data_IF_369127036070
#
_entry.id   IF_369127036070
#
_cell.length_a   1.000
_cell.length_b   1.000
_cell.length_c   1.000
_cell.angle_alpha   90.00
_cell.angle_beta   90.00
_cell.angle_gamma   90.00
#
_symmetry.space_group_name_H-M   'P 1'
#
loop_
_entity.id
_entity.type
_entity.pdbx_description
1 polymer ?
#
# COMPACT_ATOMS: atom_id res chain seq x y z
N UNK A 1 13.53 -0.08 -33.19
CA UNK A 1 13.13 1.35 -33.04
C UNK A 1 13.62 1.82 -31.37
N UNK A 2 14.66 3.15 -31.74
CA UNK A 2 15.28 3.27 -30.63
C UNK A 2 14.22 3.84 -29.35
N UNK A 3 14.62 3.97 -27.83
CA UNK A 3 13.42 4.32 -27.24
C UNK A 3 13.18 5.79 -27.00
N UNK A 4 14.02 6.55 -28.11
CA UNK A 4 13.74 7.95 -28.47
C UNK A 4 12.40 8.22 -29.68
N UNK A 5 12.62 7.48 -31.05
CA UNK A 5 11.49 6.92 -31.47
C UNK A 5 10.07 6.84 -30.70
N UNK A 6 10.19 5.59 -30.15
CA UNK A 6 9.29 4.85 -29.24
C UNK A 6 8.22 6.18 -28.56
N UNK A 7 9.23 7.25 -27.63
CA UNK A 7 8.52 8.11 -27.20
C UNK A 7 8.11 9.34 -28.83
N UNK A 8 8.30 9.62 -29.47
CA UNK A 8 8.21 10.56 -30.09
C UNK A 8 6.90 10.19 -30.93
N UNK A 9 6.85 8.61 -31.52
CA UNK A 9 5.76 8.01 -31.78
C UNK A 9 4.39 7.92 -30.63
N UNK A 10 4.71 7.70 -29.89
CA UNK A 10 3.85 7.65 -29.01
C UNK A 10 2.96 9.37 -28.48
N UNK A 11 4.27 10.34 -28.44
CA UNK A 11 3.38 11.36 -28.49
C UNK A 11 2.36 11.76 -29.35
N UNK A 12 2.85 11.44 -30.63
CA UNK A 12 1.63 11.49 -31.76
C UNK A 12 0.48 11.20 -31.36
N UNK A 13 0.26 9.97 -30.94
CA UNK A 13 -0.73 9.01 -30.61
C UNK A 13 -1.72 9.71 -29.89
N UNK A 14 -1.03 10.17 -28.85
CA UNK A 14 -1.81 10.87 -27.82
C UNK A 14 -2.37 12.48 -28.41
N UNK A 15 -1.51 13.11 -28.89
CA UNK A 15 -1.82 14.72 -29.70
C UNK A 15 -2.76 14.00 -30.90
N UNK A 16 -3.05 13.13 -31.75
CA UNK A 16 -4.22 12.97 -32.69
C UNK A 16 -5.65 12.46 -31.91
N UNK A 17 -4.92 11.55 -30.33
CA UNK A 17 -6.31 10.76 -30.04
C UNK A 17 -6.55 12.11 -28.98
N UNK A 18 -6.26 12.61 -28.48
CA UNK A 18 -6.90 13.53 -27.51
C UNK A 18 -6.70 14.85 -27.85
N UNK A 19 -6.66 15.08 -28.87
CA UNK A 19 -7.04 17.01 -29.47
C UNK A 19 -5.64 17.74 -28.79
N UNK A 20 -4.66 17.44 -27.76
CA UNK A 20 -3.81 18.61 -27.53
C UNK A 20 -2.26 18.39 -27.33
N UNK A 21 -1.60 19.55 -27.45
CA UNK A 21 -0.45 19.62 -27.58
C UNK A 21 0.52 19.10 -26.75
N UNK A 22 1.44 18.04 -26.92
CA UNK A 22 2.22 17.49 -25.36
C UNK A 22 3.49 18.27 -25.85
N UNK A 23 4.10 18.97 -24.57
CA UNK A 23 5.07 20.00 -24.36
C UNK A 23 6.20 19.18 -23.31
N UNK A 24 6.12 18.07 -23.00
CA UNK A 24 7.05 17.20 -22.24
C UNK A 24 5.97 15.91 -21.79
N UNK A 25 6.38 14.69 -21.57
CA UNK A 25 6.52 13.51 -21.28
C UNK A 25 7.12 12.62 -20.61
N UNK A 26 6.74 12.00 -19.29
CA UNK A 26 8.02 11.60 -18.28
C UNK A 26 7.38 10.02 -18.01
N UNK A 27 8.27 9.02 -18.60
CA UNK A 27 8.01 7.72 -18.18
C UNK A 27 8.22 7.71 -17.16
N UNK A 28 6.76 7.08 -16.06
CA UNK A 28 7.17 6.89 -14.81
C UNK A 28 7.91 5.13 -14.43
N UNK A 29 7.15 4.90 -13.34
CA UNK A 29 8.27 2.76 -13.05
C UNK A 29 7.16 2.31 -13.47
N UNK A 30 7.23 1.09 -14.09
CA UNK A 30 5.98 -0.07 -14.77
C UNK A 30 5.14 0.69 -15.33
N UNK A 31 3.70 0.85 -15.09
CA UNK A 31 2.79 0.95 -16.32
C UNK A 31 2.28 2.55 -16.12
N UNK A 32 2.97 3.36 -15.47
CA UNK A 32 2.51 4.74 -15.14
C UNK A 32 3.36 5.61 -15.96
N UNK A 33 2.84 6.58 -16.05
CA UNK A 33 3.74 7.96 -17.15
C UNK A 33 3.21 9.54 -16.53
N UNK A 34 3.68 10.71 -17.05
CA UNK A 34 2.73 11.41 -16.77
C UNK A 34 3.35 12.40 -18.18
N UNK A 35 1.87 13.53 -18.80
CA UNK A 35 1.86 13.86 -19.91
C UNK A 35 1.60 15.35 -19.56
N UNK A 36 2.65 16.05 -19.51
CA UNK A 36 2.33 17.87 -20.08
C UNK A 36 1.65 18.35 -21.10
N UNK A 37 1.16 18.99 -21.28
CA UNK A 37 -0.09 19.94 -22.23
C UNK A 37 0.13 21.43 -22.07
N UNK A 38 -0.60 21.79 -23.37
CA UNK A 38 -1.19 22.74 -23.33
C UNK A 38 -1.92 23.15 -22.35
N UNK A 39 -3.01 21.85 -22.39
CA UNK A 39 -4.53 21.88 -21.35
C UNK A 39 -4.42 21.65 -19.83
N UNK A 40 -3.36 21.62 -19.73
CA UNK A 40 -2.74 20.84 -18.48
C UNK A 40 -1.89 19.72 -18.31
N UNK A 41 -1.41 19.14 -17.25
CA UNK A 41 -0.90 17.64 -16.65
C UNK A 41 -2.05 16.52 -16.72
N UNK A 42 -1.29 15.54 -17.05
CA UNK A 42 -2.32 14.25 -16.91
C UNK A 42 -1.23 13.48 -16.15
N UNK A 43 -1.45 12.92 -15.48
CA UNK A 43 -1.31 11.35 -15.36
C UNK A 43 -1.81 9.84 -16.19
N UNK A 44 -0.54 9.45 -16.38
CA UNK A 44 -0.75 8.43 -17.88
C UNK A 44 -0.95 6.92 -17.43
N UNK A 45 -1.46 5.79 -17.49
CA UNK A 45 -1.44 4.27 -17.57
C UNK A 45 -1.50 3.55 -18.25
N UNK A 46 -0.84 2.67 -18.72
CA UNK A 46 -0.93 1.74 -19.62
C UNK A 46 -1.55 0.63 -18.79
N UNK A 47 -1.97 -0.55 -19.54
CA UNK A 47 -2.93 -1.71 -19.46
C UNK A 47 -2.60 -2.45 -20.17
N UNK A 48 -2.33 -3.92 -20.03
CA UNK A 48 -1.98 -4.84 -20.64
C UNK A 48 -2.68 -5.49 -21.69
N UNK A 49 -4.12 -5.19 -21.72
CA UNK A 49 -4.89 -6.23 -22.79
C UNK A 49 -6.49 -4.85 -22.20
N UNK A 50 -7.54 -5.39 -23.15
CA UNK A 50 -8.72 -5.15 -22.98
C UNK A 50 -9.49 -5.51 -22.06
N UNK A 51 -9.09 -6.65 -21.27
CA UNK A 51 -9.73 -7.75 -20.07
C UNK A 51 -9.30 -6.25 -18.72
N UNK A 52 -7.90 -6.24 -18.93
CA UNK A 52 -7.83 -5.12 -17.70
C UNK A 52 -8.57 -3.68 -17.72
N UNK A 53 -8.80 -3.39 -18.78
CA UNK A 53 -9.37 -2.18 -19.31
C UNK A 53 -11.12 -2.50 -18.57
N UNK A 54 -12.11 -3.78 -18.59
CA UNK A 54 -12.98 -3.51 -18.36
C UNK A 54 -12.61 -3.92 -17.25
N UNK A 55 -12.08 -4.49 -16.50
CA UNK A 55 -12.12 -4.56 -15.02
C UNK A 55 -12.11 -3.35 -14.39
N UNK A 56 -11.26 -2.37 -14.33
CA UNK A 56 -11.15 -0.68 -14.28
C UNK A 56 -12.50 -0.18 -14.29
N UNK A 57 -13.11 -0.58 -15.64
CA UNK A 57 -14.44 0.17 -15.67
C UNK A 57 -15.64 -0.24 -15.07
N UNK A 58 -15.43 -1.51 -14.90
CA UNK A 58 -16.41 -2.41 -13.81
C UNK A 58 -16.86 -1.40 -12.23
N UNK A 59 -15.15 -1.89 -11.91
CA UNK A 59 -14.65 -1.08 -10.54
C UNK A 59 -15.02 0.27 -10.54
N UNK A 60 -14.92 1.16 -11.70
CA UNK A 60 -15.17 2.46 -11.56
C UNK A 60 -16.89 2.62 -11.67
N UNK A 61 -17.30 1.93 -12.41
CA UNK A 61 -19.12 1.89 -12.91
C UNK A 61 -19.78 1.53 -10.90
N UNK A 62 -19.59 0.47 -10.77
CA UNK A 62 -19.70 -0.13 -9.04
C UNK A 62 -19.62 1.21 -7.96
N UNK A 63 -18.48 1.97 -7.92
CA UNK A 63 -18.23 2.73 -6.92
C UNK A 63 -18.91 4.42 -7.66
N UNK A 64 -18.96 4.49 -8.57
CA UNK A 64 -19.87 6.06 -9.46
C UNK A 64 -21.46 5.58 -9.17
N UNK A 65 -21.84 4.53 -8.99
CA UNK A 65 -23.63 4.54 -8.82
C UNK A 65 -24.04 4.73 -7.43
N UNK A 66 -22.74 4.86 -6.84
CA UNK A 66 -23.14 5.32 -5.06
C UNK A 66 -23.07 6.44 -4.97
N UNK A 67 -22.58 7.19 -5.49
CA UNK A 67 -22.08 8.55 -5.91
C UNK A 67 -21.58 8.97 -4.67
N UNK A 68 -20.31 8.33 -4.65
CA UNK A 68 -18.97 8.39 -3.80
C UNK A 68 -17.90 9.25 -4.46
N UNK A 69 -17.06 9.90 -3.97
CA UNK A 69 -16.21 10.75 -4.65
C UNK A 69 -14.59 9.89 -5.17
N UNK A 70 -14.78 8.68 -4.74
CA UNK A 70 -13.38 8.42 -4.39
C UNK A 70 -12.70 7.99 -5.65
N UNK A 71 -13.13 7.55 -7.00
CA UNK A 71 -12.62 7.17 -8.34
C UNK A 71 -12.22 7.81 -8.70
N UNK A 72 -10.70 8.26 -9.52
CA UNK A 72 -10.58 9.03 -10.46
C UNK A 72 -10.81 8.14 -11.76
N UNK A 73 -11.65 8.80 -12.63
CA UNK A 73 -12.18 8.30 -14.05
C UNK A 73 -11.15 8.65 -14.93
N UNK A 74 -10.70 8.48 -16.26
CA UNK A 74 -10.01 8.77 -17.23
C UNK A 74 -10.61 9.95 -18.28
N UNK A 75 -9.51 10.59 -18.61
CA UNK A 75 -10.13 11.67 -19.39
C UNK A 75 -10.96 11.58 -20.61
N UNK A 76 -11.98 11.83 -21.07
CA UNK A 76 -12.77 11.77 -21.80
C UNK A 76 -13.86 10.01 -21.62
N UNK A 77 -14.05 9.63 -20.50
CA UNK A 77 -14.70 8.55 -19.69
C UNK A 77 -16.23 8.27 -20.45
N UNK A 78 -16.64 7.50 -20.92
CA UNK A 78 -16.12 5.90 -21.35
C UNK A 78 -15.22 5.92 -22.22
N UNK A 79 -15.19 6.44 -23.50
CA UNK A 79 -14.26 6.66 -24.89
C UNK A 79 -12.45 6.85 -24.57
N UNK A 80 -12.17 6.60 -23.61
CA UNK A 80 -10.58 7.04 -22.88
C UNK A 80 -9.71 6.52 -23.03
N UNK A 81 -9.81 5.18 -23.77
CA UNK A 81 -9.03 4.04 -23.67
C UNK A 81 -8.23 4.30 -25.45
N UNK A 82 -6.98 4.56 -25.24
CA UNK A 82 -6.42 4.34 -26.61
C UNK A 82 -5.21 3.20 -26.93
N UNK A 83 -5.81 2.37 -27.56
CA UNK A 83 -4.27 1.53 -27.98
C UNK A 83 -3.09 1.97 -28.79
N UNK A 84 -1.92 2.21 -28.06
CA UNK A 84 -0.88 2.99 -28.35
C UNK A 84 0.20 1.90 -29.32
N UNK A 85 0.37 1.83 -30.56
CA UNK A 85 0.84 0.96 -31.24
C UNK A 85 2.85 1.09 -31.01
N UNK A 86 3.20 2.51 -30.48
CA UNK A 86 4.67 2.52 -29.67
C UNK A 86 4.77 1.87 -28.57
N UNK A 87 3.67 1.65 -27.76
CA UNK A 87 4.22 0.77 -26.79
C UNK A 87 3.31 -0.77 -26.53
N UNK A 88 2.56 -0.58 -27.29
CA UNK A 88 1.55 -1.98 -27.69
C UNK A 88 1.12 -2.33 -26.59
N UNK A 89 -0.08 -1.56 -25.59
CA UNK A 89 -0.73 -1.23 -24.99
C UNK A 89 -1.77 -0.26 -25.24
N UNK A 90 -2.52 -0.40 -23.91
CA UNK A 90 -4.06 0.72 -24.49
C UNK A 90 -2.93 1.39 -23.14
N UNK A 91 -3.45 2.87 -23.58
CA UNK A 91 -3.15 4.05 -22.34
C UNK A 91 -4.75 4.76 -22.28
N UNK A 92 -4.80 5.10 -20.97
CA UNK A 92 -5.68 6.20 -20.31
C UNK A 92 -4.59 7.52 -19.57
N UNK A 93 -5.47 8.57 -19.94
CA UNK A 93 -4.87 9.79 -19.06
C UNK A 93 -5.89 9.97 -17.92
N UNK A 94 -5.29 10.39 -16.90
CA UNK A 94 -6.03 11.08 -16.06
C UNK A 94 -5.82 12.41 -15.48
N UNK A 95 -6.59 13.32 -15.28
CA UNK A 95 -6.45 14.71 -14.88
C UNK A 95 -5.94 14.86 -13.97
N UNK A 96 -4.40 15.54 -13.69
CA UNK A 96 -3.50 16.15 -12.69
C UNK A 96 -3.43 17.56 -12.12
N UNK A 97 -4.78 18.02 -11.89
CA UNK A 97 -4.66 19.22 -11.06
C UNK A 97 -3.83 19.03 -10.32
N UNK A 98 -2.38 19.19 -10.78
CA UNK A 98 -1.24 19.60 -9.64
C UNK A 98 -1.38 21.23 -9.10
N UNK A 99 -1.56 22.08 -9.73
CA UNK A 99 -1.89 22.95 -9.83
C UNK A 99 -3.08 23.78 -8.72
N UNK A 100 -3.33 23.27 -7.37
CA UNK A 100 -3.68 24.13 -6.38
C UNK A 100 -2.81 23.41 -5.05
N UNK A 101 -2.07 24.66 -4.50
CA UNK A 101 -1.85 25.31 -3.12
C UNK A 101 -2.48 24.39 -2.03
N UNK A 102 -1.51 23.98 -1.14
CA UNK A 102 -1.86 24.05 0.55
C UNK A 102 -2.80 23.44 1.45
N UNK A 103 -4.05 22.70 0.64
CA UNK A 103 -4.85 22.11 1.30
C UNK A 103 -4.47 20.78 2.04
N UNK A 104 -4.60 20.63 3.43
CA UNK A 104 -4.26 19.86 4.15
C UNK A 104 -5.38 18.42 3.59
N UNK A 105 -5.07 17.77 3.08
CA UNK A 105 -5.41 16.31 2.46
C UNK A 105 -6.49 15.91 3.98
N UNK A 106 -7.68 16.12 4.35
CA UNK A 106 -8.16 15.38 5.24
C UNK A 106 -7.41 13.64 5.41
N UNK A 107 -6.61 13.09 6.03
CA UNK A 107 -6.42 12.13 5.88
C UNK A 107 -7.56 11.29 6.17
N UNK A 108 -8.32 11.40 7.54
CA UNK A 108 -9.06 10.44 7.70
C UNK A 108 -10.43 10.32 6.53
N UNK A 109 -10.35 11.57 5.58
CA UNK A 109 -11.45 11.82 4.40
C UNK A 109 -11.47 9.98 3.59
N UNK A 110 -9.40 10.17 3.70
CA UNK A 110 -8.92 8.81 2.08
C UNK A 110 -9.47 6.92 3.04
N UNK A 111 -9.02 7.51 4.64
CA UNK A 111 -9.27 6.42 5.13
C UNK A 111 -10.59 5.88 5.40
N UNK A 112 -11.65 6.72 5.36
CA UNK A 112 -13.09 6.69 5.36
C UNK A 112 -13.24 6.28 3.92
N UNK A 113 -12.76 6.83 3.10
CA UNK A 113 -13.46 6.37 1.71
C UNK A 113 -12.66 4.78 0.93
N UNK A 114 -11.53 4.80 1.28
CA UNK A 114 -11.19 3.52 1.35
C UNK A 114 -11.51 2.16 2.18
N UNK A 115 -12.53 2.55 3.14
CA UNK A 115 -13.52 1.94 3.96
C UNK A 115 -14.63 1.33 3.59
N UNK A 116 -15.04 2.35 3.04
CA UNK A 116 -16.31 2.53 2.08
C UNK A 116 -16.49 1.77 0.65
N UNK A 117 -14.94 1.85 -0.20
CA UNK A 117 -14.25 1.37 -0.72
C UNK A 117 -13.97 0.00 -1.01
N UNK A 118 -13.71 -1.13 0.44
CA UNK A 118 -13.41 -2.06 0.19
C UNK A 118 -15.34 -2.88 1.17
N UNK A 119 -15.60 -1.93 1.99
CA UNK A 119 -17.26 -2.44 2.11
C UNK A 119 -18.18 -2.62 0.55
N UNK A 120 -17.72 -1.97 -0.55
CA UNK A 120 -18.72 -2.24 -1.70
C UNK A 120 -18.18 -3.17 -2.28
N UNK A 121 -16.70 -2.89 -2.49
CA UNK A 121 -16.10 -4.06 -3.21
C UNK A 121 -15.92 -5.53 -2.32
N UNK A 122 -16.73 -5.59 -1.12
CA UNK A 122 -16.18 -6.81 -0.70
C UNK A 122 -16.62 -8.07 -2.14
N UNK A 123 -16.01 -8.83 -1.36
CA UNK A 123 -16.25 -10.35 -2.07
C UNK A 123 -16.97 -11.42 -1.30
N UNK A 124 -17.44 -12.36 -1.74
CA UNK A 124 -18.24 -13.46 -0.45
C UNK A 124 -17.05 -14.42 -0.95
N UNK A 125 -16.57 -14.39 -2.06
CA UNK A 125 -15.61 -15.82 -2.49
C UNK A 125 -14.53 -15.71 -1.39
N UNK A 126 -14.20 -17.11 -1.14
CA UNK A 126 -13.44 -17.70 -0.03
C UNK A 126 -11.98 -17.32 -1.22
N UNK A 127 -10.99 -16.74 -0.17
CA UNK A 127 -9.53 -16.49 -1.00
C UNK A 127 -9.06 -17.94 -1.13
N UNK A 128 -8.45 -18.33 -2.25
CA UNK A 128 -7.55 -19.82 -2.39
C UNK A 128 -6.73 -20.24 -1.07
N UNK A 129 -7.01 -20.73 -0.03
CA UNK A 129 -6.04 -21.06 0.99
C UNK A 129 -4.84 -21.54 0.18
N UNK A 130 -4.54 -22.35 -0.42
CA UNK A 130 -3.44 -23.34 -0.86
C UNK A 130 -2.39 -21.93 -1.58
N UNK A 131 -3.41 -21.36 -2.23
CA UNK A 131 -2.46 -20.13 -2.82
C UNK A 131 -2.24 -19.20 -2.15
N UNK A 132 -2.83 -18.78 -0.84
CA UNK A 132 -2.32 -17.40 0.26
C UNK A 132 -1.08 -18.77 1.24
N UNK A 133 -1.27 -19.91 1.72
CA UNK A 133 -0.33 -20.66 1.83
C UNK A 133 1.68 -20.57 1.18
N UNK A 134 1.28 -20.63 0.19
CA UNK A 134 2.32 -20.93 -0.43
C UNK A 134 2.96 -19.12 -0.65
N UNK A 135 2.16 -18.34 -0.78
CA UNK A 135 2.73 -16.78 -0.75
C UNK A 135 3.19 -16.67 0.68
N UNK A 136 2.70 -17.11 1.93
CA UNK A 136 2.99 -16.72 2.81
C UNK A 136 4.37 -17.25 3.06
N UNK A 137 4.08 -19.03 3.00
CA UNK A 137 5.61 -19.21 3.15
C UNK A 137 6.99 -18.75 2.31
N UNK A 138 6.07 -18.43 1.30
CA UNK A 138 7.47 -17.89 0.54
C UNK A 138 7.97 -16.52 1.05
N UNK A 139 7.42 -15.78 1.69
CA UNK A 139 7.11 -14.62 2.45
C UNK A 139 8.12 -14.56 3.45
N UNK A 140 7.77 -15.46 4.25
CA UNK A 140 8.33 -16.07 5.75
C UNK A 140 9.68 -16.16 5.39
N UNK A 141 10.20 -17.18 4.40
CA UNK A 141 11.43 -17.54 4.24
C UNK A 141 12.07 -16.88 3.42
N UNK A 142 11.80 -15.81 2.95
CA UNK A 142 12.30 -14.09 2.38
C UNK A 142 12.85 -13.62 3.58
N UNK A 143 11.42 -12.98 4.48
CA UNK A 143 12.44 -12.71 5.64
C UNK A 143 12.77 -13.37 6.51
N UNK A 144 13.05 -14.62 6.89
CA UNK A 144 14.23 -15.44 7.58
C UNK A 144 15.75 -14.63 7.22
N UNK A 145 15.86 -15.29 5.65
CA UNK A 145 17.03 -15.17 4.92
C UNK A 145 17.39 -13.18 4.95
N UNK A 146 16.60 -12.04 5.04
CA UNK A 146 16.59 -10.69 5.26
C UNK A 146 17.27 -10.60 6.63
N UNK A 147 16.07 -11.22 7.94
CA UNK A 147 16.78 -11.25 9.02
C UNK A 147 18.36 -12.03 9.60
N UNK A 148 18.75 -13.18 8.97
CA UNK A 148 20.18 -13.57 8.85
C UNK A 148 21.45 -12.45 8.07
N UNK A 149 20.77 -11.84 7.05
CA UNK A 149 21.50 -10.53 6.30
C UNK A 149 21.83 -9.65 7.21
N UNK A 150 20.87 -9.35 8.02
CA UNK A 150 20.60 -8.14 8.96
C UNK A 150 21.69 -8.06 9.79
N UNK A 151 21.78 -9.74 10.29
CA UNK A 151 22.86 -9.95 11.91
C UNK A 151 24.29 -10.34 10.61
N UNK A 152 24.35 -10.48 9.79
CA UNK A 152 25.86 -10.62 8.61
C UNK A 152 26.25 -9.14 8.45
N UNK A 153 25.60 -7.92 8.53
CA UNK A 153 25.52 -6.90 8.18
C UNK A 153 26.19 -6.27 9.40
N UNK A 154 25.75 -6.47 10.68
CA UNK A 154 26.19 -5.46 11.57
C UNK A 154 27.53 -6.62 12.41
N UNK A 155 27.69 -7.67 12.02
CA UNK A 155 28.49 -8.12 12.51
C UNK A 155 30.10 -7.59 11.55
N UNK A 156 29.71 -7.34 10.36
CA UNK A 156 30.90 -7.06 9.67
C UNK A 156 30.86 -5.18 9.82
N UNK A 157 29.43 -4.36 10.19
CA UNK A 157 29.80 -3.29 10.70
C UNK A 157 30.82 -2.97 12.49
N UNK A 158 30.39 -3.87 12.79
CA UNK A 158 31.27 -3.76 14.03
C UNK A 158 32.27 -4.65 14.11
N UNK A 159 33.17 -5.13 13.16
CA UNK A 159 34.30 -5.17 13.04
C UNK A 159 35.57 -4.04 12.78
N UNK A 160 34.89 -3.02 11.81
CA UNK A 160 35.55 -1.57 11.36
C UNK A 160 35.98 -1.07 12.52
N UNK A 161 36.92 -0.78 12.61
CA UNK A 161 37.55 0.16 14.10
C UNK A 161 37.22 1.53 14.02
N UNK A 162 37.04 1.93 12.82
CA UNK A 162 36.70 3.69 12.35
C UNK A 162 35.49 3.83 11.86
N UNK A 163 33.95 2.85 12.31
CA UNK A 163 33.16 2.59 11.47
C UNK A 163 32.55 4.45 10.85
N UNK A 164 31.68 4.12 9.66
CA UNK A 164 31.51 5.55 9.28
C UNK A 164 30.19 6.31 10.00
N UNK A 165 29.80 7.19 9.89
CA UNK A 165 28.93 7.83 10.63
C UNK A 165 27.49 7.07 9.96
N UNK A 166 27.54 6.39 8.80
CA UNK A 166 26.35 5.62 8.39
C UNK A 166 26.47 4.77 9.09
N UNK A 167 27.64 4.01 9.35
CA UNK A 167 27.82 2.75 10.10
C UNK A 167 27.24 2.62 11.53
N UNK A 168 27.52 3.62 12.56
CA UNK A 168 27.36 4.40 13.47
C UNK A 168 26.13 4.22 13.66
N UNK A 169 25.17 5.04 12.74
CA UNK A 169 24.04 5.16 13.22
C UNK A 169 23.07 3.97 12.89
N UNK A 170 23.47 3.08 11.67
CA UNK A 170 22.83 2.09 11.52
C UNK A 170 23.24 1.15 13.05
N UNK A 171 24.30 0.90 13.46
CA UNK A 171 24.44 0.35 14.76
C UNK A 171 23.47 0.73 15.82
N UNK A 172 23.02 2.06 16.32
CA UNK A 172 22.48 2.30 17.24
C UNK A 172 20.99 1.67 16.60
N UNK A 173 20.41 1.82 15.66
CA UNK A 173 19.38 1.69 15.40
C UNK A 173 19.60 0.01 15.39
N UNK A 174 20.52 -0.96 14.82
CA UNK A 174 20.02 -2.06 14.36
C UNK A 174 18.78 -2.99 15.36
N UNK A 175 19.24 -3.26 17.24
CA UNK A 175 18.56 -3.68 17.92
C UNK A 175 16.92 -3.27 17.59
N UNK A 176 16.40 -2.09 17.46
CA UNK A 176 15.03 -2.37 17.38
C UNK A 176 14.69 -2.90 16.12
N UNK A 177 15.30 -2.41 15.17
CA UNK A 177 14.98 -2.79 13.45
C UNK A 177 14.95 -4.32 13.44
N UNK A 178 15.75 -5.18 14.41
CA UNK A 178 15.80 -6.55 14.55
C UNK A 178 14.47 -7.28 15.05
N UNK A 179 14.51 -6.46 16.47
CA UNK A 179 12.99 -6.87 17.03
C UNK A 179 12.10 -6.86 16.67
N UNK A 180 11.62 -5.42 15.60
CA UNK A 180 10.59 -5.45 14.67
C UNK A 180 10.47 -6.14 13.48
N UNK A 181 11.37 -6.38 13.20
CA UNK A 181 11.15 -7.66 12.16
C UNK A 181 11.10 -8.72 12.52
N UNK A 182 11.67 -9.64 13.59
CA UNK A 182 11.33 -10.72 14.26
C UNK A 182 9.54 -10.90 15.23
N UNK A 183 9.27 -9.45 14.83
CA UNK A 183 7.98 -9.20 15.87
C UNK A 183 6.82 -9.12 13.86
N UNK A 184 7.74 -8.94 12.97
CA UNK A 184 6.74 -9.09 11.69
C UNK A 184 7.31 -10.66 11.29
N UNK A 185 7.99 -11.64 11.60
CA UNK A 185 8.11 -12.81 11.35
C UNK A 185 7.07 -13.65 12.08
N UNK A 186 6.92 -13.44 13.60
CA UNK A 186 6.31 -13.64 14.43
C UNK A 186 4.63 -13.66 13.80
N UNK A 187 4.64 -12.42 13.38
CA UNK A 187 2.47 -12.37 13.16
C UNK A 187 2.45 -12.70 12.03
N UNK A 188 3.38 -12.67 10.63
CA UNK A 188 2.96 -13.55 9.50
C UNK A 188 2.84 -15.35 10.08
N UNK A 189 3.60 -15.76 10.87
CA UNK A 189 3.47 -17.49 11.44
C UNK A 189 2.24 -17.55 12.49
N UNK A 190 1.98 -16.61 13.05
CA UNK A 190 0.65 -16.83 13.91
C UNK A 190 -0.82 -16.60 12.89
N UNK A 191 -0.73 -15.69 11.44
CA UNK A 191 -1.35 -15.57 10.60
C UNK A 191 -1.46 -16.88 9.67
N UNK A 192 -0.54 -17.50 9.97
CA UNK A 192 -0.94 -18.78 8.63
C UNK A 192 -1.31 -19.92 9.73
N UNK A 193 -0.96 -19.91 10.96
CA UNK A 193 -1.27 -20.77 11.49
C UNK A 193 -2.56 -20.77 11.75
N UNK A 194 -3.31 -19.73 12.50
CA UNK A 194 -4.53 -19.40 12.47
C UNK A 194 -5.51 -19.50 11.21
N UNK A 195 -4.92 -18.73 10.11
CA UNK A 195 -5.37 -18.93 9.07
C UNK A 195 -5.93 -19.74 8.10
N UNK A 196 -4.57 -20.53 8.26
CA UNK A 196 -4.50 -21.76 7.07
C UNK A 196 -4.74 -22.98 7.63
N UNK A 197 -4.19 -23.20 8.78
CA UNK A 197 -4.15 -24.38 9.68
C UNK A 197 -5.43 -24.63 10.77
N UNK A 198 -6.09 -23.92 10.97
CA UNK A 198 -7.37 -23.60 12.30
C UNK A 198 -8.72 -23.35 11.50
N UNK A 199 -8.38 -22.93 9.98
CA UNK A 199 -9.91 -22.55 9.02
C UNK A 199 -10.60 -21.26 9.83
N UNK A 200 -9.76 -20.56 10.88
CA UNK A 200 -10.38 -18.83 10.91
C UNK A 200 -10.10 -18.36 9.98
N UNK A 201 -11.11 -17.69 9.32
CA UNK A 201 -11.45 -16.84 7.88
C UNK A 201 -10.60 -15.87 8.11
N UNK A 202 -9.93 -15.98 6.59
CA UNK A 202 -8.51 -14.68 6.69
C UNK A 202 -9.97 -13.84 6.19
N UNK A 203 -9.36 -12.33 6.70
CA UNK A 203 -10.23 -11.46 6.94
C UNK A 203 -11.25 -11.04 5.99
N UNK A 204 -11.83 -10.60 6.02
CA UNK A 204 -12.89 -9.86 4.18
C UNK A 204 -11.72 -9.49 3.20
N UNK A 205 -12.02 -9.89 2.24
CA UNK A 205 -11.36 -9.77 0.86
C UNK A 205 -12.28 -8.74 0.24
N UNK A 206 -11.74 -7.36 -0.44
CA UNK A 206 -12.01 -6.91 -1.53
C UNK A 206 -11.70 -7.05 -2.54
N UNK A 207 -12.32 -6.46 -3.63
CA UNK A 207 -10.86 -6.15 -4.96
C UNK A 207 -9.76 -5.16 -4.81
N UNK A 208 -8.71 -5.46 -4.90
CA UNK A 208 -7.60 -4.75 -4.47
C UNK A 208 -7.24 -3.63 -5.19
N UNK A 209 -6.94 -2.46 -4.16
CA UNK A 209 -6.62 -1.29 -5.06
C UNK A 209 -5.33 -1.16 -4.93
N UNK A 210 -4.35 -2.68 -4.94
CA UNK A 210 -2.62 -2.43 -4.48
C UNK A 210 -2.30 -1.85 -5.54
N UNK A 211 -2.57 -2.21 -7.00
CA UNK A 211 -2.04 -1.60 -7.91
C UNK A 211 -2.76 -0.07 -8.86
N UNK A 212 -3.54 0.46 -7.77
CA UNK A 212 -4.22 1.83 -8.05
C UNK A 212 -2.83 2.87 -7.76
N UNK A 213 -3.31 3.79 -8.58
CA UNK A 213 -2.58 5.24 -7.86
C UNK A 213 -3.39 6.52 -7.48
N UNK A 214 -2.65 6.92 -6.18
CA UNK A 214 -3.86 8.12 -5.50
C UNK A 214 -3.30 9.66 -6.52
N UNK A 215 -4.15 10.26 -7.46
CA UNK A 215 -4.67 11.43 -7.80
C UNK A 215 -5.06 12.10 -6.70
N UNK A 216 -4.28 13.59 -6.94
CA UNK A 216 -4.65 14.66 -5.81
C UNK A 216 -5.47 15.71 -6.58
N UNK A 217 -6.75 16.01 -6.63
CA UNK A 217 -7.41 16.59 -7.31
C UNK A 217 -9.12 17.29 -6.96
N UNK A 218 -8.67 18.47 -6.38
CA UNK A 218 -9.31 19.05 -5.24
C UNK A 218 -9.21 18.15 -3.70
N UNK A 219 -9.62 16.99 -3.82
CA UNK A 219 -9.37 15.82 -2.72
C UNK A 219 -8.62 14.60 -3.29
N UNK A 220 -8.19 13.71 -2.86
CA UNK A 220 -7.50 12.61 -3.16
C UNK A 220 -8.40 11.71 -3.73
N UNK A 221 -7.97 10.75 -4.87
CA UNK A 221 -8.93 9.87 -5.36
C UNK A 221 -7.82 9.03 -5.84
N UNK A 222 -8.49 7.60 -5.54
CA UNK A 222 -8.02 6.00 -5.83
C UNK A 222 -8.41 5.88 -7.46
N UNK A 223 -7.31 5.74 -7.93
CA UNK A 223 -7.54 5.09 -9.57
C UNK A 223 -7.41 3.45 -9.71
N UNK A 224 -8.13 2.86 -9.91
CA UNK A 224 -8.80 1.37 -10.00
C UNK A 224 -7.24 0.31 -10.23
N UNK A 225 -7.16 -0.62 -9.75
CA UNK A 225 -6.18 -1.41 -9.97
C UNK A 225 -6.01 -2.03 -11.33
N UNK A 226 -5.07 -2.25 -12.16
CA UNK A 226 -5.32 -2.34 -13.88
C UNK A 226 -5.12 -3.99 -13.68
N UNK A 227 -5.27 -4.45 -12.60
CA UNK A 227 -5.33 -6.17 -12.79
C UNK A 227 -6.30 -6.57 -11.20
N UNK A 228 -7.50 -7.31 -11.69
CA UNK A 228 -8.40 -7.64 -10.25
C UNK A 228 -7.89 -8.74 -9.45
N UNK A 229 -7.46 -8.14 -8.42
CA UNK A 229 -7.03 -8.90 -7.22
C UNK A 229 -8.30 -9.20 -6.27
N UNK A 230 -8.09 -10.41 -5.75
CA UNK A 230 -8.82 -10.47 -4.88
C UNK A 230 -8.09 -10.42 -3.23
N UNK A 231 -7.60 -9.57 -2.76
CA UNK A 231 -6.86 -9.52 -1.28
C UNK A 231 -7.50 -8.98 -0.53
N UNK A 232 -6.50 -9.00 0.70
CA UNK A 232 -7.08 -8.52 2.05
C UNK A 232 -6.81 -7.25 2.17
N UNK A 233 -8.04 -6.53 2.96
CA UNK A 233 -8.08 -4.95 3.03
C UNK A 233 -7.02 -4.07 3.45
N UNK A 234 -6.27 -4.90 4.24
CA UNK A 234 -4.67 -4.35 5.20
C UNK A 234 -3.87 -3.67 4.02
N UNK A 235 -4.02 -4.76 2.89
CA UNK A 235 -2.72 -4.39 2.12
C UNK A 235 -2.33 -3.06 1.57
N UNK A 236 -3.87 -2.60 0.93
CA UNK A 236 -4.38 -1.40 0.74
C UNK A 236 -4.44 -0.50 1.57
N UNK A 237 -4.64 -1.14 2.72
CA UNK A 237 -4.25 0.07 3.71
C UNK A 237 -2.66 0.48 4.35
N UNK A 238 -2.21 -0.61 4.61
CA UNK A 238 -1.02 -0.24 4.60
C UNK A 238 0.27 0.39 3.37
N UNK A 239 -0.41 0.59 1.95
CA UNK A 239 -0.26 1.04 0.96
C UNK A 239 -0.59 2.78 1.30
N UNK A 240 -1.73 3.18 1.86
CA UNK A 240 -2.14 4.17 2.29
C UNK A 240 -1.07 5.27 3.62
N UNK A 241 -1.22 4.60 4.44
CA UNK A 241 -0.15 4.39 5.12
C UNK A 241 1.48 4.94 5.12
N UNK A 242 1.90 4.11 4.39
CA UNK A 242 3.19 4.20 3.57
C UNK A 242 3.50 6.00 2.53
N UNK A 243 1.98 5.96 2.36
CA UNK A 243 2.06 7.67 1.70
C UNK A 243 1.79 8.97 3.02
N UNK A 244 0.77 8.54 3.85
CA UNK A 244 0.56 9.17 4.91
C UNK A 244 1.20 9.21 6.39
N UNK A 245 2.37 9.28 6.81
CA UNK A 245 3.19 8.55 7.69
C UNK A 245 3.02 9.84 9.17
N UNK A 246 2.24 10.74 9.12
CA UNK A 246 1.66 11.59 10.01
C UNK A 246 1.07 11.05 10.84
N UNK A 247 1.26 11.98 12.05
CA UNK A 247 0.63 11.46 13.50
C UNK A 247 -0.69 11.34 13.94
N UNK A 248 -1.66 11.66 13.48
CA UNK A 248 -3.56 11.53 13.45
C UNK A 248 -3.95 10.28 13.00
N UNK A 249 -3.00 9.30 13.27
CA UNK A 249 -2.76 8.08 12.76
C UNK A 249 -4.80 6.58 13.56
N UNK A 250 -4.50 7.41 14.90
CA UNK A 250 -5.85 6.70 15.23
C UNK A 250 -7.04 7.28 14.87
N UNK A 251 -7.46 8.41 14.55
CA UNK A 251 -8.53 8.75 14.10
C UNK A 251 -8.90 8.60 12.47
N UNK A 252 -7.70 8.26 11.53
CA UNK A 252 -7.70 7.82 10.60
C UNK A 252 -7.87 6.48 10.30
N UNK A 253 -7.60 5.30 11.30
CA UNK A 253 -7.74 4.05 11.70
C UNK A 253 -9.21 3.63 11.85
N UNK A 254 -9.63 4.48 12.71
CA UNK A 254 -11.26 4.89 13.39
C UNK A 254 -12.10 5.25 12.03
N UNK A 255 -11.69 5.82 11.36
CA UNK A 255 -12.22 6.50 10.35
C UNK A 255 -12.84 5.20 9.13
N UNK A 256 -11.74 4.75 9.02
CA UNK A 256 -11.85 3.29 8.34
C UNK A 256 -12.75 2.16 8.90
N UNK A 257 -12.88 1.81 9.75
CA UNK A 257 -13.06 0.73 11.01
C UNK A 257 -14.35 1.05 10.75
N UNK A 258 -15.22 2.43 10.57
CA UNK A 258 -16.32 2.64 10.97
C UNK A 258 -17.52 1.65 9.58
N UNK A 259 -16.28 1.78 8.44
CA UNK A 259 -16.95 0.76 7.35
C UNK A 259 -16.33 -0.80 7.35
N UNK A 260 -15.39 -1.15 7.49
CA UNK A 260 -14.78 -2.23 7.40
C UNK A 260 -14.20 -2.85 9.07
N UNK A 261 -15.10 -3.76 9.48
CA UNK A 261 -14.41 -4.41 10.96
C UNK A 261 -13.18 -4.88 10.65
N UNK A 262 -11.72 -4.54 11.00
CA UNK A 262 -10.88 -5.44 11.05
C UNK A 262 -10.83 -6.57 12.16
N UNK A 263 -10.38 -7.64 12.04
CA UNK A 263 -10.22 -8.92 12.89
C UNK A 263 -8.34 -8.85 12.71
N UNK A 264 -8.61 -9.70 14.79
CA UNK A 264 -7.18 -9.76 14.97
C UNK A 264 -5.98 -10.40 14.02
N UNK A 265 -6.83 -11.09 13.20
CA UNK A 265 -6.04 -12.09 12.00
C UNK A 265 -5.67 -10.83 10.90
N UNK A 266 -6.58 -9.81 10.44
CA UNK A 266 -6.22 -8.52 9.74
C UNK A 266 -4.69 -7.98 10.09
N UNK A 267 -4.85 -7.71 11.80
CA UNK A 267 -3.72 -7.22 12.64
C UNK A 267 -2.51 -7.34 12.67
N UNK A 268 -2.45 -9.24 12.68
CA UNK A 268 -1.32 -10.07 12.20
C UNK A 268 -0.93 -9.70 11.07
N UNK A 269 -1.83 -9.91 10.14
CA UNK A 269 -0.91 -9.55 8.44
C UNK A 269 -0.63 -8.19 8.48
N UNK A 270 -1.53 -7.31 9.23
CA UNK A 270 -0.54 -6.16 9.28
C UNK A 270 0.09 -5.59 9.41
N UNK A 271 0.69 -6.45 11.07
CA UNK A 271 1.73 -5.93 11.90
C UNK A 271 2.96 -7.02 11.23
N UNK A 272 2.98 -8.16 10.25
CA UNK A 272 3.64 -9.13 9.51
C UNK A 272 4.06 -7.88 7.81
N UNK A 273 3.49 -7.52 7.52
CA UNK A 273 3.61 -6.31 6.54
C UNK A 273 4.57 -4.93 7.37
N UNK A 274 4.12 -4.38 7.68
CA UNK A 274 4.53 -2.92 8.06
C UNK A 274 5.51 -3.08 9.11
N UNK A 275 6.02 -3.68 9.97
CA UNK A 275 6.82 -3.78 10.91
C UNK A 275 8.13 -4.66 10.01
N UNK A 276 8.60 -4.89 8.87
CA UNK A 276 8.91 -5.55 8.11
C UNK A 276 10.09 -4.53 8.24
N UNK A 277 11.78 -4.81 8.29
CA UNK A 277 12.50 -3.94 8.25
C UNK A 277 13.68 -4.21 6.86
N UNK A 278 13.14 -5.13 6.17
CA UNK A 278 13.91 -5.26 5.17
C UNK A 278 14.27 -4.45 3.85
N UNK A 279 13.63 -3.25 4.20
CA UNK A 279 14.43 -2.25 3.65
C UNK A 279 15.81 -1.28 3.95
N UNK A 280 16.10 -1.51 5.80
CA UNK A 280 17.16 -1.43 6.21
C UNK A 280 18.10 -2.23 6.01
N UNK A 281 17.87 -3.42 5.53
CA UNK A 281 18.77 -4.52 5.12
C UNK A 281 19.24 -4.17 3.90
N UNK A 282 18.26 -3.62 3.19
CA UNK A 282 18.74 -3.78 1.61
C UNK A 282 19.48 -2.06 1.65
N UNK A 283 19.21 -1.08 2.73
CA UNK A 283 20.02 0.29 2.09
C UNK A 283 21.35 0.00 2.83
N UNK A 284 21.23 -0.64 3.85
CA UNK A 284 22.85 -1.06 4.48
C UNK A 284 23.59 -2.17 3.21
N UNK A 285 22.93 -2.87 2.90
CA UNK A 285 23.59 -3.63 1.60
C UNK A 285 24.02 -3.15 0.43
N UNK A 286 23.17 -2.07 -0.34
CA UNK A 286 23.83 -0.95 -0.95
C UNK A 286 24.66 0.00 -0.54
N UNK A 287 24.80 0.10 0.44
CA UNK A 287 25.88 0.91 0.84
C UNK A 287 27.38 0.26 1.27
N UNK A 288 27.24 -0.95 1.83
CA UNK A 288 28.18 -1.72 1.44
C UNK A 288 29.14 -1.95 0.68
N UNK A 289 28.17 -2.53 -0.02
CA UNK A 289 28.34 -2.41 -1.79
C UNK A 289 29.20 -1.45 -2.36
N UNK A 290 28.77 -0.24 -1.91
CA UNK A 290 29.08 0.94 -2.56
C UNK A 290 28.22 1.38 -4.18
N UNK A 291 27.35 0.25 -4.39
CA UNK A 291 26.63 0.80 -5.25
C UNK A 291 26.14 1.46 -6.00
N UNK A 292 26.57 2.05 -6.69
CA UNK A 292 25.87 3.28 -7.31
C UNK A 292 26.61 5.26 -6.89
N UNK A 293 26.49 6.13 -7.48
CA UNK A 293 26.96 7.36 -7.21
C UNK A 293 26.75 7.89 -5.75
N UNK A 294 26.07 7.11 -5.12
CA UNK A 294 25.61 8.10 -3.57
C UNK A 294 26.50 8.32 -2.74
N UNK A 295 26.21 9.47 -2.20
CA UNK A 295 27.25 10.00 -1.29
C UNK A 295 27.02 9.69 0.58
N UNK A 296 28.08 9.69 1.27
CA UNK A 296 27.67 9.28 2.76
C UNK A 296 26.38 9.87 3.37
N UNK A 297 26.71 11.48 3.07
CA UNK A 297 25.53 12.05 3.37
C UNK A 297 23.83 11.81 2.89
N UNK A 298 23.83 11.23 1.40
CA UNK A 298 23.22 10.72 1.07
C UNK A 298 22.24 9.56 1.74
N UNK A 299 23.48 8.74 2.17
CA UNK A 299 22.98 7.09 2.84
C UNK A 299 22.49 7.88 4.13
N UNK A 300 22.45 8.52 4.79
CA UNK A 300 22.49 8.77 6.31
C UNK A 300 21.20 9.60 6.07
N UNK A 301 20.80 10.63 5.11
CA UNK A 301 19.60 11.16 4.95
C UNK A 301 18.55 10.05 4.69
N UNK A 302 18.72 8.88 3.93
CA UNK A 302 17.98 7.78 3.48
C UNK A 302 17.54 6.97 4.45
N UNK A 303 19.03 6.73 5.57
CA UNK A 303 18.65 6.30 6.90
C UNK A 303 17.69 7.02 8.08
N UNK A 304 17.79 8.04 7.97
CA UNK A 304 17.22 8.73 8.59
C UNK A 304 15.50 8.77 8.20
N UNK A 305 15.36 8.89 7.49
CA UNK A 305 14.07 8.73 6.77
C UNK A 305 13.38 7.35 6.68
N UNK A 306 14.29 6.38 6.70
CA UNK A 306 13.76 5.11 7.25
C UNK A 306 13.47 4.93 8.26
N UNK A 307 14.30 5.68 9.40
CA UNK A 307 13.85 5.49 11.23
C UNK A 307 12.71 6.08 11.36
N UNK A 308 12.63 7.74 11.24
CA UNK A 308 11.35 7.95 10.80
C UNK A 308 10.06 7.35 10.64
N UNK A 309 10.26 6.47 9.47
CA UNK A 309 9.34 5.90 9.03
C UNK A 309 9.08 4.56 9.69
N UNK A 310 9.66 3.62 10.23
CA UNK A 310 9.77 2.31 11.05
C UNK A 310 9.35 3.11 12.43
N UNK A 311 9.77 4.05 13.13
CA UNK A 311 8.81 4.86 14.04
C UNK A 311 7.61 4.59 14.19
N UNK A 312 7.17 5.10 13.08
CA UNK A 312 5.51 5.47 12.62
C UNK A 312 4.60 4.49 12.58
N UNK A 313 5.53 3.22 11.44
CA UNK A 313 4.84 2.13 10.79
C UNK A 313 4.76 1.33 12.78
N UNK A 314 5.48 1.71 13.42
CA UNK A 314 5.23 0.82 15.48
C UNK A 314 4.21 1.74 15.95
N UNK A 315 3.57 3.01 15.69
CA UNK A 315 2.96 3.48 16.27
C UNK A 315 1.49 3.09 15.92
N UNK A 316 1.78 2.83 14.41
CA UNK A 316 0.18 2.04 14.03
C UNK A 316 0.09 1.03 13.88
N UNK A 317 1.51 0.35 14.30
CA UNK A 317 0.74 -1.46 14.89
C UNK A 317 0.18 -1.13 16.56
N UNK A 318 0.94 -0.52 16.94
CA UNK A 318 0.49 -0.35 18.02
C UNK A 318 -1.07 0.00 18.41
N UNK A 319 -1.67 1.26 17.81
CA UNK A 319 -2.91 1.73 17.76
C UNK A 319 -3.84 0.78 17.23
N UNK A 320 -3.40 -0.01 16.31
CA UNK A 320 -4.41 -0.93 15.37
C UNK A 320 -5.05 -1.81 16.44
N UNK A 321 -3.53 -2.41 16.68
CA UNK A 321 -3.97 -3.25 18.13
C UNK A 321 -4.99 -2.79 19.40
N UNK A 322 -4.37 -1.42 19.70
CA UNK A 322 -5.38 -1.07 20.71
C UNK A 322 -6.67 -1.32 20.33
N UNK A 323 -7.52 -0.30 19.29
CA UNK A 323 -8.46 -0.29 18.96
C UNK A 323 -8.93 -1.63 18.35
N UNK A 324 -8.44 -2.68 18.04
CA UNK A 324 -9.34 -4.35 18.10
C UNK A 324 -9.17 -4.39 19.04
N UNK A 325 -8.56 -4.71 19.98
CA UNK A 325 -8.25 -5.15 21.30
C UNK A 325 -9.81 -4.35 21.89
N UNK A 326 -9.55 -2.68 22.12
CA UNK A 326 -10.97 -2.79 22.93
C UNK A 326 -12.32 -2.63 22.67
N UNK A 327 -12.44 -3.09 20.85
CA UNK A 327 -13.42 -3.72 20.67
C UNK A 327 -13.86 -5.23 21.02
N UNK A 328 -12.86 -5.85 20.90
CA UNK A 328 -13.20 -7.65 21.32
C UNK A 328 -13.94 -7.37 22.70
N UNK A 329 -12.83 -6.78 23.50
CA UNK A 329 -13.78 -6.66 25.35
C UNK A 329 -14.84 -6.25 24.93
N UNK A 330 -15.75 -4.99 24.69
CA UNK A 330 -16.91 -4.61 24.68
C UNK A 330 -17.58 -5.40 24.20
N UNK A 331 -17.58 -6.52 23.13
CA UNK A 331 -18.59 -7.58 22.54
C UNK A 331 -18.69 -8.66 23.83
N UNK A 332 -17.53 -8.96 24.37
CA UNK A 332 -17.15 -9.72 25.50
C UNK A 332 -18.04 -9.26 26.52
N UNK A 333 -18.42 -8.39 27.10
CA UNK A 333 -19.10 -7.61 28.00
C UNK A 333 -20.94 -7.62 27.40
N UNK A 334 -20.75 -6.97 26.86
CA UNK A 334 -22.54 -7.19 25.88
C UNK A 334 -23.03 -8.93 25.84
N UNK A 335 -22.15 -9.88 25.72
CA UNK A 335 -22.51 -10.95 26.01
C UNK A 335 -23.40 -11.66 27.33
N UNK A 336 -23.01 -10.65 28.31
CA UNK A 336 -23.35 -10.97 29.29
C UNK A 336 -23.89 -10.49 30.62
N UNK A 337 -25.39 -10.66 29.97
CA UNK A 337 -26.21 -10.36 31.03
C UNK A 337 -27.13 -11.51 30.92
N UNK A 338 -26.19 -12.67 31.78
CA UNK A 338 -26.68 -13.87 32.78
C UNK A 338 -27.86 -13.06 33.50
N UNK A 339 -29.15 -13.20 33.42
CA UNK A 339 -30.17 -12.85 34.45
C UNK A 339 -29.73 -14.10 35.51
N UNK A 340 -29.16 -13.87 36.54
CA UNK A 340 -29.50 -14.54 37.43
C UNK A 340 -30.18 -13.63 38.32
N UNK A 341 -32.10 -13.82 37.89
CA UNK A 341 -32.96 -14.02 38.63
C UNK A 341 -33.23 -15.20 39.85
N UNK A 342 -32.41 -15.02 40.61
CA UNK A 342 -33.14 -16.10 41.54
C UNK A 342 -34.10 -15.88 42.17
N UNK A 343 -35.21 -16.52 41.96
CA UNK A 343 -36.43 -16.20 42.49
C UNK A 343 -36.40 -17.43 43.66
N UNK A 344 -35.70 -16.67 44.98
CA UNK A 344 -36.52 -17.66 46.54
C UNK A 344 -37.30 -17.29 46.60
N UNK A 345 -38.10 -18.51 46.99
CA UNK A 345 -39.11 -18.44 47.87
C UNK A 345 -40.65 -17.40 47.99
N UNK A 346 -41.38 -18.18 47.59
CA UNK A 346 -42.52 -18.57 48.77
C UNK A 346 -43.47 -19.91 48.53
#
# INVERSE_FOLDING_TARGET
MSAKETTVQFVKELETTFSFQVSNIHMGRGSQFDVWTNVGQFGGRRFVNEEAIRHVEETARQLAEQSMFVIAVPYRWPEAYLYSQALQSFVALYQNDTEQRGGQSDEKALFEQLGQAHRMLQHEEKPDKERIKQVCEASLERKKKQSANLDEIIIRMDRERYPSPFEQQFQQHFGVWRQQHEESVEALKEYIDKCIDEDEHPGKTAVSMTDGRLVKQPMLRFIPATKRSIDANVFDLIRLINVFPDEETSVALEAYQRHVHLTEQDVRLFDASILDTSSAARLATRYLSRKGNSSEIQFLDRLQTLNAKLKTHRSWSEQLQTLVGEKAAVVDEATFPESEEKQEVE
#
